data_IF_355027993323
#
_entry.id   IF_355027993323
#
_cell.length_a   1.000
_cell.length_b   1.000
_cell.length_c   1.000
_cell.angle_alpha   90.00
_cell.angle_beta   90.00
_cell.angle_gamma   90.00
#
_symmetry.space_group_name_H-M   'P 1'
#
loop_
_entity.id
_entity.type
_entity.pdbx_description
1 polymer ?
#
# COMPACT_ATOMS: atom_id res chain seq x y z
N UNK A 1 -9.25 -12.59 -6.33
CA UNK A 1 -8.91 -11.88 -7.00
C UNK A 1 -8.20 -11.90 -8.50
N UNK A 2 -7.31 -13.05 -8.68
CA UNK A 2 -6.77 -13.30 -9.97
C UNK A 2 -7.48 -13.91 -10.62
N UNK A 3 -7.87 -14.99 -10.32
CA UNK A 3 -8.74 -15.92 -11.18
C UNK A 3 -9.85 -14.65 -11.62
N UNK A 4 -11.18 -14.07 -10.33
CA UNK A 4 -11.63 -13.24 -11.04
C UNK A 4 -11.51 -12.13 -12.41
N UNK A 5 -9.80 -11.41 -12.28
CA UNK A 5 -9.56 -10.80 -12.90
C UNK A 5 -8.77 -11.21 -14.64
N UNK A 6 -8.38 -12.49 -14.77
CA UNK A 6 -8.40 -13.51 -15.26
C UNK A 6 -9.52 -13.47 -15.97
N UNK A 7 -10.61 -14.08 -15.69
CA UNK A 7 -11.61 -14.81 -16.27
C UNK A 7 -12.07 -13.63 -16.64
N UNK A 8 -12.76 -12.12 -16.34
CA UNK A 8 -12.81 -10.75 -17.20
C UNK A 8 -11.81 -10.51 -18.11
N UNK A 9 -10.33 -10.55 -18.49
CA UNK A 9 -9.38 -10.23 -18.89
C UNK A 9 -10.04 -11.12 -20.37
N UNK A 10 -10.27 -12.38 -20.23
CA UNK A 10 -10.48 -13.24 -21.14
C UNK A 10 -11.54 -12.99 -22.38
N UNK A 11 -12.29 -12.10 -21.88
CA UNK A 11 -13.66 -11.72 -22.38
C UNK A 11 -13.66 -10.83 -22.77
N UNK A 12 -12.28 -9.54 -22.09
CA UNK A 12 -12.53 -7.90 -22.84
C UNK A 12 -12.31 -8.03 -24.21
N UNK A 13 -11.46 -9.03 -25.16
CA UNK A 13 -11.06 -8.47 -26.01
C UNK A 13 -9.92 -7.48 -25.76
N UNK A 14 -9.19 -7.21 -25.03
CA UNK A 14 -8.28 -6.63 -24.61
C UNK A 14 -7.00 -7.57 -24.52
N UNK A 15 -5.63 -7.42 -25.18
CA UNK A 15 -4.53 -8.02 -25.70
C UNK A 15 -3.31 -7.56 -24.04
N UNK A 16 -4.25 -8.62 -22.83
CA UNK A 16 -3.39 -7.93 -21.79
C UNK A 16 -3.35 -9.67 -21.02
N UNK A 17 -2.23 -9.84 -19.76
CA UNK A 17 -2.36 -10.29 -19.30
C UNK A 17 -1.92 -9.93 -18.14
N UNK A 18 -2.59 -11.23 -17.03
CA UNK A 18 -2.78 -10.59 -15.66
C UNK A 18 -1.84 -11.92 -15.00
N UNK A 19 -0.99 -11.60 -14.36
CA UNK A 19 -0.18 -12.27 -13.35
C UNK A 19 0.28 -12.39 -12.07
N UNK A 20 1.03 -12.76 -11.69
CA UNK A 20 1.05 -12.85 -9.88
C UNK A 20 2.45 -12.78 -9.88
N UNK A 21 3.18 -11.56 -9.80
CA UNK A 21 4.87 -11.81 -9.33
C UNK A 21 5.17 -12.58 -8.42
N UNK A 22 6.24 -13.07 -8.86
CA UNK A 22 6.93 -13.83 -7.90
C UNK A 22 7.66 -12.96 -7.19
N UNK A 23 7.43 -12.03 -6.06
CA UNK A 23 7.92 -10.91 -5.24
C UNK A 23 7.91 -11.37 -3.88
N UNK A 24 9.24 -10.45 -3.29
CA UNK A 24 9.21 -10.45 -1.59
C UNK A 24 9.28 -8.85 -0.98
N UNK A 25 7.84 -8.51 -0.75
CA UNK A 25 8.07 -7.16 -0.26
C UNK A 25 8.98 -6.78 1.14
N UNK A 26 9.86 -6.08 1.35
CA UNK A 26 10.17 -5.66 2.59
C UNK A 26 9.80 -4.38 2.59
N UNK A 27 9.25 -3.48 3.54
CA UNK A 27 9.03 -1.99 3.78
C UNK A 27 9.96 -1.39 4.72
N UNK A 28 10.78 0.07 4.28
CA UNK A 28 11.46 0.33 4.96
C UNK A 28 10.67 1.85 5.09
N UNK A 29 10.40 2.11 6.82
CA UNK A 29 9.25 3.21 7.08
C UNK A 29 10.13 4.06 8.01
N UNK A 30 9.45 4.95 8.28
CA UNK A 30 9.88 5.79 9.27
C UNK A 30 10.88 6.96 8.73
N UNK A 31 10.95 8.12 9.69
CA UNK A 31 11.44 9.44 9.26
C UNK A 31 13.15 9.27 8.69
N UNK A 32 13.80 8.06 9.05
CA UNK A 32 14.86 8.40 8.84
C UNK A 32 15.32 7.82 7.49
N UNK A 33 14.23 7.05 6.73
CA UNK A 33 13.98 5.79 5.68
C UNK A 33 14.80 7.14 4.65
N UNK A 34 14.98 7.79 4.54
CA UNK A 34 15.23 8.46 3.09
C UNK A 34 16.68 8.68 3.55
N UNK A 35 17.35 8.34 4.39
CA UNK A 35 19.03 8.93 4.82
C UNK A 35 19.59 7.05 4.31
N UNK A 36 18.79 6.75 4.60
CA UNK A 36 19.29 5.22 4.55
C UNK A 36 18.65 4.80 3.05
N UNK A 37 17.60 4.99 2.46
CA UNK A 37 17.81 4.80 0.94
C UNK A 37 19.05 5.85 0.40
N UNK A 38 19.14 6.61 0.66
CA UNK A 38 20.54 7.36 -0.17
C UNK A 38 21.79 6.27 0.21
N UNK A 39 21.95 6.42 1.02
CA UNK A 39 23.11 5.25 1.63
C UNK A 39 23.46 4.42 1.05
N UNK A 40 22.32 3.65 0.50
CA UNK A 40 21.61 2.21 -0.15
C UNK A 40 22.22 2.55 -1.64
N UNK A 41 21.40 3.67 -2.21
CA UNK A 41 20.83 4.03 -3.51
C UNK A 41 21.63 5.16 -3.99
N UNK A 42 22.03 6.45 -3.25
CA UNK A 42 22.75 7.69 -3.78
C UNK A 42 21.72 8.98 -3.78
N UNK A 43 21.98 9.45 -4.00
CA UNK A 43 21.72 11.11 -3.99
C UNK A 43 19.85 10.68 -4.58
N UNK A 44 20.43 10.28 -6.30
CA UNK A 44 19.17 10.43 -6.96
C UNK A 44 17.81 9.90 -6.56
N UNK A 45 17.74 8.76 -5.25
CA UNK A 45 16.30 8.05 -5.22
C UNK A 45 15.53 9.01 -4.36
N UNK A 46 15.87 10.37 -3.90
CA UNK A 46 15.22 11.72 -3.37
C UNK A 46 14.30 11.99 -4.52
N UNK A 47 14.15 11.88 -5.82
CA UNK A 47 13.75 12.36 -7.23
C UNK A 47 12.12 10.87 -7.22
N UNK A 48 12.27 10.12 -6.00
CA UNK A 48 11.53 9.00 -6.66
C UNK A 48 9.78 9.76 -5.63
N UNK A 49 9.01 10.39 -6.33
CA UNK A 49 7.51 10.48 -5.83
C UNK A 49 6.59 9.57 -5.09
N UNK A 50 5.72 10.49 -4.70
CA UNK A 50 5.23 9.54 -3.28
C UNK A 50 3.94 9.00 -4.64
N UNK A 51 3.65 7.61 -4.66
CA UNK A 51 3.07 6.19 -5.69
C UNK A 51 3.83 6.17 -7.07
N UNK A 52 5.30 6.91 -6.64
CA UNK A 52 6.56 5.97 -8.38
C UNK A 52 7.33 5.44 -7.50
N UNK A 53 7.70 4.10 -8.68
CA UNK A 53 8.28 3.11 -8.54
C UNK A 53 9.46 3.69 -9.41
N UNK A 54 10.54 2.27 -9.15
CA UNK A 54 11.59 2.13 -10.29
C UNK A 54 12.31 1.30 -9.92
N UNK A 55 13.48 0.82 -10.86
CA UNK A 55 13.67 -0.73 -11.27
C UNK A 55 14.97 -0.34 -10.49
N UNK A 56 15.89 -1.14 -9.69
CA UNK A 56 16.72 -0.60 -9.35
C UNK A 56 17.39 -2.04 -8.87
N UNK A 57 18.94 -2.03 -9.03
CA UNK A 57 19.81 -3.32 -7.82
C UNK A 57 20.82 -2.35 -7.04
N UNK A 58 20.71 -3.58 -6.00
CA UNK A 58 21.35 -2.95 -5.02
C UNK A 58 22.88 -4.36 -5.13
N UNK A 59 23.68 -3.89 -5.66
CA UNK A 59 24.98 -4.74 -5.94
C UNK A 59 23.97 -5.89 -7.24
N UNK A 60 24.58 -7.14 -6.92
CA UNK A 60 23.84 -8.13 -7.91
C UNK A 60 22.16 -8.52 -7.29
N UNK A 61 21.71 -7.44 -6.03
CA UNK A 61 20.07 -7.86 -6.43
C UNK A 61 19.28 -6.73 -6.71
N UNK A 62 18.06 -7.41 -7.66
CA UNK A 62 17.41 -6.79 -8.08
C UNK A 62 16.20 -6.24 -7.24
N UNK A 63 15.67 -5.44 -7.93
CA UNK A 63 14.58 -4.81 -7.11
C UNK A 63 13.77 -3.92 -7.89
N UNK A 64 12.12 -3.74 -7.38
CA UNK A 64 11.76 -2.46 -7.72
C UNK A 64 11.19 -1.91 -6.39
N UNK A 65 11.90 -0.86 -6.53
CA UNK A 65 11.79 0.65 -5.08
C UNK A 65 10.78 1.63 -5.64
N UNK A 66 9.65 1.45 -4.62
CA UNK A 66 8.27 2.12 -4.84
C UNK A 66 8.43 2.49 -3.91
N UNK A 67 7.95 4.52 -3.40
CA UNK A 67 7.64 4.89 -2.70
C UNK A 67 6.37 5.22 -1.84
N UNK A 68 6.15 4.25 -1.73
CA UNK A 68 4.63 3.81 -0.97
C UNK A 68 5.32 3.17 0.40
N UNK A 69 3.98 2.83 1.03
CA UNK A 69 4.04 2.09 2.29
C UNK A 69 2.82 1.90 3.05
N UNK A 70 2.27 1.30 4.26
CA UNK A 70 1.69 0.82 5.22
C UNK A 70 1.48 1.24 6.61
N UNK A 71 2.27 2.54 7.10
CA UNK A 71 2.56 2.83 8.11
C UNK A 71 2.13 4.54 8.38
N UNK A 72 1.89 4.90 7.92
CA UNK A 72 1.64 6.14 7.24
C UNK A 72 2.39 7.55 7.65
N UNK A 73 3.96 6.42 7.51
CA UNK A 73 4.87 6.93 7.83
C UNK A 73 5.86 7.21 5.94
N UNK A 74 6.87 8.27 6.66
CA UNK A 74 7.55 8.65 4.73
C UNK A 74 8.41 7.00 5.01
N UNK A 75 8.31 6.34 3.94
CA UNK A 75 9.07 5.08 3.67
C UNK A 75 9.13 4.84 2.05
N UNK A 76 9.49 3.68 2.11
CA UNK A 76 9.78 3.14 0.71
C UNK A 76 9.34 1.44 0.83
N UNK A 77 8.63 1.53 -0.13
CA UNK A 77 8.79 -0.93 0.14
C UNK A 77 9.58 -0.81 -1.23
N UNK A 78 10.23 -2.35 -0.77
CA UNK A 78 11.10 -2.98 -1.85
C UNK A 78 10.71 -4.22 -1.81
N UNK A 79 10.49 -4.73 -3.14
CA UNK A 79 10.16 -5.79 -3.68
C UNK A 79 11.14 -6.49 -4.93
N UNK A 80 11.74 -7.28 -3.70
CA UNK A 80 13.33 -8.08 -4.06
C UNK A 80 12.66 -9.11 -5.07
N UNK A 81 12.83 -9.07 -6.44
CA UNK A 81 12.88 -9.86 -7.87
C UNK A 81 13.59 -11.67 -7.49
N UNK A 82 14.09 -11.42 -6.56
CA UNK A 82 14.66 -13.13 -6.85
C UNK A 82 15.25 -13.10 -4.69
N UNK A 83 13.90 -14.13 -4.51
CA UNK A 83 13.72 -14.26 -3.41
C UNK A 83 15.13 -15.28 -2.41
N UNK A 84 15.98 -15.70 -3.20
CA UNK A 84 17.71 -16.33 -2.94
C UNK A 84 18.52 -15.28 -2.27
N UNK A 85 17.87 -13.91 -2.80
CA UNK A 85 18.76 -12.96 -2.11
C UNK A 85 18.11 -11.95 -0.80
N UNK A 86 17.25 -12.60 -0.24
CA UNK A 86 16.22 -11.75 1.01
C UNK A 86 17.26 -11.62 2.24
N UNK A 87 18.05 -12.48 2.29
CA UNK A 87 18.72 -12.30 3.65
C UNK A 87 20.16 -11.09 3.53
N UNK A 88 20.47 -11.31 2.47
CA UNK A 88 21.30 -10.25 1.46
C UNK A 88 20.76 -9.07 1.78
N UNK A 89 19.60 -8.61 1.02
CA UNK A 89 19.48 -7.21 1.20
C UNK A 89 18.85 -6.89 2.26
N UNK A 90 17.77 -7.63 3.39
CA UNK A 90 18.09 -7.10 4.65
C UNK A 90 19.30 -7.25 5.43
N UNK A 91 20.56 -7.83 5.45
CA UNK A 91 21.58 -7.51 6.13
C UNK A 91 21.87 -5.80 5.56
N UNK A 92 22.04 -5.58 4.83
CA UNK A 92 22.65 -4.47 3.49
C UNK A 92 21.58 -2.95 4.42
N UNK A 93 20.36 -3.30 4.36
CA UNK A 93 19.52 -2.56 4.87
C UNK A 93 19.50 -2.04 6.88
N UNK A 94 20.01 -3.12 7.42
CA UNK A 94 20.23 -3.02 8.56
C UNK A 94 21.80 -2.41 9.24
N UNK A 95 22.47 -2.94 7.92
CA UNK A 95 23.65 -2.43 8.19
C UNK A 95 23.91 -0.67 7.83
N UNK A 96 23.23 -0.32 6.75
CA UNK A 96 22.99 0.95 6.35
C UNK A 96 22.10 1.75 7.36
N UNK A 97 21.32 1.22 7.91
CA UNK A 97 20.18 1.60 9.07
C UNK A 97 21.12 1.95 10.26
N UNK A 98 22.04 1.32 10.66
CA UNK A 98 22.86 1.44 12.02
C UNK A 98 22.83 2.66 12.76
N UNK A 99 23.44 3.43 11.54
CA UNK A 99 23.71 5.17 12.61
C UNK A 99 22.55 5.44 12.63
N UNK A 100 21.07 5.63 12.02
CA UNK A 100 19.95 6.06 12.50
C UNK A 100 19.23 5.57 13.35
N UNK A 101 19.33 4.89 13.98
CA UNK A 101 18.22 3.41 14.82
C UNK A 101 17.23 2.88 13.80
N UNK A 102 17.75 1.93 12.99
CA UNK A 102 16.56 1.21 12.17
C UNK A 102 16.72 0.04 13.24
N UNK A 103 14.86 -0.63 13.30
CA UNK A 103 15.08 -1.92 14.18
C UNK A 103 13.44 -2.27 13.00
N UNK A 104 14.06 -3.68 13.41
CA UNK A 104 13.02 -4.74 12.80
C UNK A 104 11.58 -4.09 12.97
N UNK A 105 10.79 -4.41 12.58
CA UNK A 105 8.97 -3.88 12.45
C UNK A 105 8.18 -4.88 12.18
N UNK A 106 6.65 -4.37 12.20
CA UNK A 106 5.76 -5.14 11.97
C UNK A 106 4.47 -4.10 11.53
N UNK A 107 3.94 -4.65 10.57
CA UNK A 107 2.73 -3.96 10.14
C UNK A 107 1.75 -3.49 11.03
N UNK A 108 0.99 -2.10 11.94
CA UNK A 108 0.50 -1.92 12.66
C UNK A 108 -0.50 -1.79 12.67
N UNK A 109 -1.55 -1.96 13.02
CA UNK A 109 -3.02 -1.95 12.80
C UNK A 109 -4.03 -0.52 13.35
N UNK A 110 -2.84 0.30 14.76
CA UNK A 110 -2.80 1.43 15.30
C UNK A 110 -2.47 2.43 14.53
N UNK A 111 -1.11 2.18 13.86
CA UNK A 111 -0.77 3.36 12.96
C UNK A 111 -1.34 3.70 11.71
N UNK A 112 -2.21 2.35 10.61
CA UNK A 112 -2.83 2.54 9.50
C UNK A 112 -3.86 3.25 10.21
N UNK A 113 -4.71 3.01 11.47
CA UNK A 113 -5.84 3.61 11.36
C UNK A 113 -5.82 4.80 11.81
N UNK A 114 -5.00 5.60 12.77
CA UNK A 114 -4.52 6.57 12.83
C UNK A 114 -4.12 7.55 11.14
N UNK A 115 -3.85 6.81 10.48
CA UNK A 115 -3.29 7.58 9.17
C UNK A 115 -4.53 7.46 8.25
N UNK A 116 -5.79 6.91 8.69
CA UNK A 116 -7.19 6.75 7.63
C UNK A 116 -6.49 5.74 6.89
N UNK A 117 -5.81 4.85 6.86
CA UNK A 117 -5.59 3.71 5.96
C UNK A 117 -6.34 2.44 5.71
N UNK A 118 -7.18 2.48 4.51
CA UNK A 118 -8.83 1.43 4.97
C UNK A 118 -7.72 0.08 4.86
N UNK A 119 -8.27 -0.56 5.13
CA UNK A 119 -7.76 -2.26 5.57
C UNK A 119 -9.22 -3.62 4.72
N UNK A 120 -9.39 -3.63 3.28
CA UNK A 120 -10.33 -4.64 3.14
C UNK A 120 -10.50 -5.90 4.25
N UNK A 121 -11.62 -6.26 4.44
CA UNK A 121 -12.45 -7.08 5.89
C UNK A 121 -12.49 -6.47 7.02
N UNK A 122 -10.98 -5.58 7.42
CA UNK A 122 -11.50 -5.12 8.21
C UNK A 122 -12.22 -3.28 8.86
N UNK A 123 -12.15 -2.69 7.29
CA UNK A 123 -12.86 -1.33 7.49
C UNK A 123 -13.79 -2.09 6.23
N UNK A 124 -13.64 -2.91 5.24
CA UNK A 124 -15.14 -2.67 4.55
C UNK A 124 -14.88 -3.94 3.92
N UNK A 125 -15.83 -4.66 2.91
CA UNK A 125 -15.88 -5.94 2.72
C UNK A 125 -16.72 -5.57 1.49
N UNK A 126 -16.97 -6.68 0.57
CA UNK A 126 -18.36 -6.98 -0.58
C UNK A 126 -18.97 -5.81 -0.72
N UNK A 127 -19.93 -5.45 0.27
CA UNK A 127 -20.85 -4.90 0.33
C UNK A 127 -20.71 -3.57 0.60
N UNK A 128 -19.76 -2.89 0.58
CA UNK A 128 -19.50 -1.69 0.76
C UNK A 128 -18.87 -1.01 -0.72
N UNK A 129 -19.25 -0.17 -0.97
CA UNK A 129 -18.90 1.04 -2.02
C UNK A 129 -17.98 1.98 -2.00
N UNK A 130 -16.91 2.58 -2.87
CA UNK A 130 -16.58 3.71 -2.63
C UNK A 130 -16.82 4.66 -1.82
N UNK A 131 -18.19 5.15 -2.17
CA UNK A 131 -18.62 6.31 -1.75
C UNK A 131 -18.72 6.43 0.06
N UNK A 132 -19.46 4.96 0.47
CA UNK A 132 -19.49 4.91 1.49
C UNK A 132 -18.00 4.89 2.63
N UNK A 133 -16.65 4.75 1.60
CA UNK A 133 -15.57 4.94 2.72
C UNK A 133 -15.05 6.46 1.86
N UNK A 134 -16.10 7.13 1.52
CA UNK A 134 -15.17 8.43 1.77
C UNK A 134 -13.92 8.51 0.28
N UNK A 135 -13.89 7.55 -0.60
CA UNK A 135 -13.37 7.56 -1.58
C UNK A 135 -13.34 8.23 -2.95
N UNK A 136 -14.56 8.86 -3.42
CA UNK A 136 -14.85 9.76 -4.40
C UNK A 136 -14.01 10.33 -5.18
N UNK A 137 -13.14 11.22 -4.65
CA UNK A 137 -12.09 11.51 -5.00
C UNK A 137 -11.34 10.53 -6.31
N UNK A 138 -11.10 9.35 -6.17
CA UNK A 138 -10.72 8.28 -6.73
C UNK A 138 -11.41 7.94 -7.77
N UNK A 139 -12.87 7.82 -7.60
CA UNK A 139 -13.63 7.43 -8.75
C UNK A 139 -14.11 8.54 -9.60
N UNK A 140 -13.59 8.26 -10.83
CA UNK A 140 -13.69 9.45 -12.36
C UNK A 140 -15.00 8.96 -12.88
N UNK A 141 -16.12 9.16 -12.70
CA UNK A 141 -17.70 9.17 -13.16
C UNK A 141 -17.52 9.60 -14.34
N UNK A 142 -16.82 10.58 -14.81
CA UNK A 142 -17.25 11.86 -15.85
C UNK A 142 -16.22 11.20 -17.14
N UNK A 143 -15.17 10.10 -17.06
CA UNK A 143 -14.53 9.32 -17.91
C UNK A 143 -15.28 9.21 -19.04
N UNK A 144 -14.70 9.48 -20.57
CA UNK A 144 -15.36 8.52 -21.47
C UNK A 144 -15.16 7.07 -21.87
N UNK A 145 -14.45 6.55 -20.90
CA UNK A 145 -14.08 5.01 -20.88
C UNK A 145 -14.98 4.55 -20.09
N UNK A 146 -15.60 3.65 -20.31
CA UNK A 146 -16.66 2.52 -19.77
C UNK A 146 -15.45 1.42 -19.07
N UNK A 147 -15.92 1.13 -18.17
CA UNK A 147 -15.42 0.21 -16.79
C UNK A 147 -16.65 -0.53 -15.66
N UNK A 148 -16.47 -1.50 -15.77
CA UNK A 148 -16.68 -2.44 -14.67
C UNK A 148 -17.73 -1.68 -13.42
N UNK A 149 -18.52 -1.66 -13.49
CA UNK A 149 -19.25 -1.16 -12.42
C UNK A 149 -20.13 0.43 -12.18
N UNK A 150 -19.35 1.02 -14.12
CA UNK A 150 -19.35 2.36 -13.87
C UNK A 150 -21.20 2.72 -13.93
N UNK A 151 -21.76 2.16 -14.18
CA UNK A 151 -23.39 2.06 -14.27
C UNK A 151 -23.88 2.50 -12.67
N UNK A 152 -23.13 1.31 -12.32
CA UNK A 152 -23.92 0.96 -10.51
C UNK A 152 -23.36 2.57 -9.96
N UNK A 153 -22.01 2.82 -10.19
CA UNK A 153 -21.33 4.02 -8.97
C UNK A 153 -22.40 5.37 -9.35
N UNK A 154 -22.68 5.26 -10.37
CA UNK A 154 -23.31 6.47 -10.92
C UNK A 154 -24.84 6.48 -10.70
N UNK A 155 -25.94 5.11 -10.33
CA UNK A 155 -26.85 5.26 -9.88
C UNK A 155 -26.45 5.60 -8.40
N UNK A 156 -25.58 4.82 -7.55
CA UNK A 156 -25.42 5.12 -6.18
C UNK A 156 -25.06 6.81 -6.09
N UNK A 157 -24.33 7.04 -7.32
CA UNK A 157 -23.85 8.84 -6.44
C UNK A 157 -24.58 9.67 -6.62
N UNK A 158 -26.01 9.26 -6.91
CA UNK A 158 -27.46 10.37 -7.85
C UNK A 158 -28.36 10.31 -6.79
N UNK A 159 -28.31 8.89 -6.24
CA UNK A 159 -29.32 8.22 -5.20
C UNK A 159 -28.45 8.83 -3.64
N UNK A 160 -27.09 8.87 -3.58
CA UNK A 160 -26.45 9.29 -2.11
C UNK A 160 -26.59 8.20 -1.48
N UNK A 161 -25.45 7.97 -0.58
CA UNK A 161 -25.29 6.39 0.28
C UNK A 161 -26.45 6.84 1.84
N UNK A 162 -26.16 5.59 2.37
CA UNK A 162 -27.14 5.72 3.67
C UNK A 162 -26.08 5.56 5.18
N UNK A 163 -24.98 4.71 4.03
CA UNK A 163 -23.94 4.90 5.84
C UNK A 163 -22.25 5.64 5.02
N UNK A 164 -21.80 6.11 6.03
CA UNK A 164 -20.39 6.52 5.89
C UNK A 164 -19.36 5.75 6.92
N UNK A 165 -18.16 5.44 6.23
CA UNK A 165 -17.25 5.41 7.35
C UNK A 165 -16.57 6.60 8.15
N UNK A 166 -16.38 6.77 8.94
CA UNK A 166 -15.91 7.45 10.31
C UNK A 166 -14.89 7.43 10.61
N UNK A 167 -13.43 7.82 11.30
CA UNK A 167 -12.55 7.73 12.34
C UNK A 167 -13.52 8.52 13.73
N UNK A 168 -13.07 7.86 14.63
CA UNK A 168 -13.60 8.03 15.99
C UNK A 168 -12.21 8.22 16.82
N UNK A 169 -12.19 9.59 17.39
CA UNK A 169 -11.51 10.03 18.41
C UNK A 169 -11.91 10.01 19.86
N UNK A 170 -11.33 8.37 20.68
CA UNK A 170 -11.98 8.25 21.94
C UNK A 170 -11.06 8.98 22.95
N UNK A 171 -11.51 10.14 23.57
CA UNK A 171 -10.94 10.81 24.45
C UNK A 171 -10.92 10.13 26.05
N UNK A 172 -10.51 8.60 26.28
CA UNK A 172 -10.80 8.06 27.63
C UNK A 172 -9.51 6.91 27.13
N UNK A 173 -9.80 6.55 28.70
CA UNK A 173 -8.16 5.29 28.68
C UNK A 173 -7.43 4.56 27.88
N UNK A 174 -6.87 5.03 27.24
CA UNK A 174 -6.09 4.54 26.16
C UNK A 174 -5.08 3.39 25.74
N UNK A 175 -4.90 2.71 27.60
CA UNK A 175 -4.45 1.82 27.76
C UNK A 175 -5.72 0.35 27.66
N UNK A 176 -6.84 0.77 27.22
CA UNK A 176 -8.07 -0.80 27.45
C UNK A 176 -8.26 -0.50 25.60
N UNK A 177 -7.59 0.38 24.87
CA UNK A 177 -7.89 -0.35 23.67
C UNK A 177 -7.33 -0.48 22.72
N UNK A 178 -5.94 -0.89 23.03
CA UNK A 178 -4.69 -2.07 22.86
C UNK A 178 -5.22 -3.02 22.79
N UNK A 179 -5.63 -3.85 24.41
CA UNK A 179 -5.60 -4.70 24.41
C UNK A 179 -7.06 -5.53 24.04
N UNK A 180 -7.56 -4.90 24.04
CA UNK A 180 -8.71 -5.45 22.60
C UNK A 180 -8.53 -5.41 21.67
N UNK A 181 -7.47 -5.00 21.01
CA UNK A 181 -7.28 -5.49 19.50
C UNK A 181 -6.51 -6.57 19.02
N UNK A 182 -5.93 -7.19 20.00
CA UNK A 182 -5.17 -8.27 19.51
C UNK A 182 -5.83 -9.77 20.43
N UNK A 183 -7.08 -9.63 20.90
CA UNK A 183 -7.60 -10.75 21.27
C UNK A 183 -8.95 -11.29 19.76
#
# INVERSE_FOLDING_TARGET
ILLWSQGVAINSGLDVKITEPDVSPLQLQGPNSGKIMIKLFGEKIKDLKYYWFRELNLDDIPLVVSRTGWSSEFGYELFLKDGSKGNDLYEKIMEAGKDFGIKPGHTSSIRRIEGGMLSYHADADISTNPFELGLDRIVNLDTNIDFIGKKSLQKIKNEGVNRLQVGLEIKCCLLYTSDAADE
#
